data_IF_695609780675
#
_entry.id   IF_695609780675
#
_cell.length_a   1.000
_cell.length_b   1.000
_cell.length_c   1.000
_cell.angle_alpha   90.00
_cell.angle_beta   90.00
_cell.angle_gamma   90.00
#
_symmetry.space_group_name_H-M   'P 1'
#
loop_
_entity.id
_entity.type
_entity.pdbx_description
1 polymer ?
#
# COMPACT_ATOMS: atom_id res chain seq x y z
N UNK A 1 4.00 -10.98 -10.25
CA UNK A 1 4.29 -9.29 -9.23
C UNK A 1 4.70 -8.68 -10.71
N UNK A 2 4.52 -7.78 -10.95
CA UNK A 2 5.07 -6.85 -11.40
C UNK A 2 6.07 -5.45 -11.13
N UNK A 3 7.17 -5.99 -10.08
CA UNK A 3 7.46 -5.04 -9.87
C UNK A 3 8.31 -3.89 -10.42
N UNK A 4 7.54 -2.89 -10.12
CA UNK A 4 7.73 -1.43 -10.76
C UNK A 4 9.27 -1.89 -10.74
N UNK A 5 10.00 -1.74 -12.23
CA UNK A 5 11.62 -2.16 -12.58
C UNK A 5 12.70 -1.01 -11.49
N UNK A 6 12.14 0.24 -11.55
CA UNK A 6 12.64 1.79 -11.05
C UNK A 6 12.71 1.71 -9.64
N UNK A 7 11.76 0.45 -8.60
CA UNK A 7 11.85 0.47 -7.15
C UNK A 7 12.90 -0.22 -6.90
N UNK A 8 12.75 -1.22 -7.53
CA UNK A 8 13.97 -2.40 -7.74
C UNK A 8 15.19 -2.42 -7.93
N UNK A 9 15.50 -0.86 -7.86
CA UNK A 9 17.06 -0.19 -7.97
C UNK A 9 17.60 -0.15 -6.72
N UNK A 10 17.04 -0.32 -5.88
CA UNK A 10 17.78 -0.02 -4.29
C UNK A 10 16.98 1.13 -3.81
N UNK A 11 16.83 1.94 -4.39
CA UNK A 11 16.38 3.22 -3.85
C UNK A 11 15.54 3.33 -2.37
N UNK A 12 14.63 2.24 -2.21
CA UNK A 12 13.45 1.87 -1.65
C UNK A 12 13.85 1.49 -0.50
N UNK A 13 14.75 0.56 -0.30
CA UNK A 13 15.79 0.45 0.93
C UNK A 13 16.84 1.22 1.40
N UNK A 14 17.00 2.23 0.83
CA UNK A 14 17.43 3.17 1.49
C UNK A 14 16.70 3.98 2.31
N UNK A 15 15.17 4.20 2.21
CA UNK A 15 14.29 4.98 3.04
C UNK A 15 14.06 4.71 4.15
N UNK A 16 13.30 5.48 5.06
CA UNK A 16 13.19 4.94 6.43
C UNK A 16 11.89 4.29 6.29
N UNK A 17 11.41 3.41 7.31
CA UNK A 17 10.30 2.77 7.71
C UNK A 17 9.22 3.85 6.88
N UNK A 18 9.05 4.97 7.86
CA UNK A 18 8.17 6.46 7.89
C UNK A 18 8.02 6.58 6.34
N UNK A 19 9.29 6.33 5.85
CA UNK A 19 9.38 7.51 4.37
C UNK A 19 8.60 6.20 3.29
N UNK A 20 8.89 4.84 3.58
CA UNK A 20 8.52 4.07 2.84
C UNK A 20 6.64 3.87 3.18
N UNK A 21 6.44 3.76 4.18
CA UNK A 21 4.96 3.66 4.62
C UNK A 21 4.40 5.37 4.33
N UNK A 22 4.75 6.84 4.02
CA UNK A 22 4.18 7.53 3.63
C UNK A 22 4.16 7.42 2.24
N UNK A 23 4.99 7.00 1.72
CA UNK A 23 4.35 6.84 -0.18
C UNK A 23 3.73 5.43 -0.55
N UNK A 24 3.75 4.64 0.55
CA UNK A 24 2.65 3.66 -0.11
C UNK A 24 1.06 4.86 0.55
N UNK A 25 0.66 5.13 1.64
CA UNK A 25 -0.10 6.14 1.84
C UNK A 25 -0.42 6.63 0.68
N UNK A 26 0.45 7.14 0.20
CA UNK A 26 -0.34 8.29 -1.05
C UNK A 26 -0.34 7.73 -2.44
N UNK A 27 -0.45 6.05 -2.80
CA UNK A 27 -0.72 5.16 -3.85
C UNK A 27 -2.21 4.63 -2.87
N UNK A 28 -2.43 4.38 -1.72
CA UNK A 28 -3.89 4.33 -1.03
C UNK A 28 -4.10 5.43 -1.40
N UNK A 29 -4.01 6.47 -1.10
CA UNK A 29 -5.20 7.93 -1.31
C UNK A 29 -5.41 8.03 -2.53
N UNK A 30 -4.61 7.69 -3.58
CA UNK A 30 -4.61 7.57 -4.97
C UNK A 30 -5.53 6.78 -5.60
N UNK A 31 -6.09 5.40 -4.88
CA UNK A 31 -6.82 4.60 -5.20
C UNK A 31 -8.27 5.26 -4.51
N UNK A 32 -8.47 5.88 -3.04
CA UNK A 32 -9.33 6.41 -3.03
C UNK A 32 -9.92 7.14 -4.08
N UNK A 33 -9.14 8.16 -4.18
CA UNK A 33 -9.67 9.38 -5.22
C UNK A 33 -10.06 9.13 -6.40
N UNK A 34 -9.35 8.01 -7.19
CA UNK A 34 -9.97 7.62 -8.27
C UNK A 34 -11.49 6.54 -8.18
N UNK A 35 -11.74 5.77 -7.18
CA UNK A 35 -12.41 5.21 -6.95
C UNK A 35 -13.87 5.91 -6.47
N UNK A 36 -13.79 7.26 -6.32
CA UNK A 36 -14.27 8.22 -6.11
C UNK A 36 -14.96 9.00 -7.12
N UNK A 37 -14.29 9.24 -8.44
CA UNK A 37 -14.37 9.66 -9.33
C UNK A 37 -14.88 8.60 -10.44
N UNK A 38 -14.82 7.79 -10.06
CA UNK A 38 -16.25 6.50 -11.12
C UNK A 38 -15.10 6.23 -12.22
N UNK A 39 -13.77 6.37 -11.72
CA UNK A 39 -12.64 5.69 -12.29
C UNK A 39 -12.13 4.54 -11.80
N UNK A 40 -12.68 3.31 -11.92
CA UNK A 40 -11.83 1.52 -11.65
C UNK A 40 -10.82 1.26 -11.88
N UNK A 41 -10.63 1.68 -13.15
CA UNK A 41 -8.92 1.04 -13.56
C UNK A 41 -7.79 1.76 -13.33
N UNK A 42 -8.03 3.30 -12.95
CA UNK A 42 -6.83 4.32 -12.35
C UNK A 42 -6.98 3.87 -11.07
N UNK A 43 -8.24 3.76 -9.77
CA UNK A 43 -8.39 3.17 -8.57
C UNK A 43 -7.48 1.40 -8.32
N UNK A 44 -7.61 0.58 -9.40
CA UNK A 44 -7.19 -0.57 -9.62
C UNK A 44 -5.88 -0.61 -9.15
N UNK A 45 -4.93 0.27 -10.42
CA UNK A 45 -3.47 0.74 -10.69
C UNK A 45 -2.60 0.81 -9.53
N UNK A 46 -3.53 1.81 -8.74
CA UNK A 46 -2.98 2.52 -7.62
C UNK A 46 -2.52 1.64 -6.11
N UNK A 47 -4.16 0.59 -6.43
CA UNK A 47 -3.97 -0.17 -5.15
C UNK A 47 -2.91 -1.63 -5.02
N UNK A 48 -2.40 -1.66 -6.84
CA UNK A 48 -1.71 -3.04 -7.31
C UNK A 48 -0.76 -2.17 -6.93
N UNK A 49 -0.20 -1.00 -7.12
CA UNK A 49 1.47 -0.33 -6.89
C UNK A 49 1.28 -0.24 -4.87
N UNK A 50 0.28 -0.36 -4.25
CA UNK A 50 0.37 -0.05 -2.70
C UNK A 50 0.91 -1.30 -2.48
N UNK A 51 0.05 -2.12 -2.78
CA UNK A 51 0.31 -3.25 -2.47
C UNK A 51 1.89 -4.02 -2.77
N UNK A 52 2.60 -3.62 -4.39
CA UNK A 52 4.22 -3.98 -4.59
C UNK A 52 4.91 -3.30 -3.76
N UNK A 53 4.46 -2.05 -3.32
CA UNK A 53 4.86 -1.27 -2.03
C UNK A 53 5.13 -1.99 -1.06
N UNK A 54 4.02 -2.23 -0.28
CA UNK A 54 3.96 -3.37 0.94
C UNK A 54 5.22 -4.45 1.01
N UNK A 55 4.75 -5.28 -0.49
CA UNK A 55 5.80 -6.01 -0.39
C UNK A 55 7.05 -5.99 -0.40
N UNK A 56 7.47 -4.83 -1.27
CA UNK A 56 9.01 -4.55 -1.28
C UNK A 56 9.43 -3.89 0.58
N UNK A 57 8.62 -3.57 0.95
CA UNK A 57 8.56 -3.18 2.37
C UNK A 57 8.97 -3.86 3.85
N UNK A 58 8.48 -5.36 3.30
CA UNK A 58 8.62 -6.41 4.23
C UNK A 58 9.43 -7.03 3.82
N UNK A 59 10.48 -7.08 2.86
CA UNK A 59 11.30 -8.03 1.72
C UNK A 59 12.66 -7.06 2.51
N UNK A 60 12.55 -5.67 3.27
CA UNK A 60 13.67 -4.77 3.41
C UNK A 60 13.82 -5.68 4.70
N UNK A 61 15.57 -6.08 4.90
CA UNK A 61 15.88 -6.16 6.46
C UNK A 61 15.72 -5.93 7.53
N UNK A 62 16.02 -4.41 7.05
CA UNK A 62 15.48 -3.47 8.34
C UNK A 62 14.26 -3.54 9.19
N UNK A 63 13.08 -3.96 8.49
CA UNK A 63 11.82 -3.90 8.90
C UNK A 63 11.36 -5.38 9.25
N UNK A 64 12.13 -6.22 9.55
CA UNK A 64 12.01 -7.63 9.66
C UNK A 64 11.35 -7.65 11.68
N UNK A 65 11.47 -6.49 12.42
CA UNK A 65 10.40 -6.24 13.77
C UNK A 65 9.24 -5.90 14.10
N UNK A 66 8.78 -5.44 12.22
CA UNK A 66 7.76 -4.87 12.21
C UNK A 66 6.84 -5.20 11.85
N UNK A 67 7.06 -6.27 10.61
CA UNK A 67 6.24 -7.05 9.81
C UNK A 67 4.67 -7.43 10.36
N UNK A 68 4.70 -7.55 11.55
CA UNK A 68 3.14 -7.86 12.18
C UNK A 68 2.31 -6.52 11.68
N UNK A 69 2.58 -5.66 12.05
CA UNK A 69 2.39 -3.75 11.60
C UNK A 69 1.86 -4.10 9.94
N UNK A 70 2.69 -4.20 9.35
CA UNK A 70 3.13 -3.89 7.92
C UNK A 70 2.44 -5.10 7.06
N UNK A 71 2.23 -6.15 7.41
CA UNK A 71 1.37 -7.40 7.00
C UNK A 71 -0.28 -7.21 7.46
N UNK A 72 -0.49 -7.03 8.90
CA UNK A 72 -2.11 -6.46 9.27
C UNK A 72 -2.04 -5.16 8.80
N UNK A 73 -1.20 -4.30 8.08
CA UNK A 73 -2.14 -2.71 7.22
C UNK A 73 -2.30 -3.65 5.86
N UNK A 74 -1.38 -4.67 5.03
CA UNK A 74 -1.51 -5.26 3.99
C UNK A 74 -3.01 -5.65 3.94
N UNK A 75 -3.36 -6.75 5.31
CA UNK A 75 -4.84 -7.54 5.21
C UNK A 75 -5.89 -6.59 4.95
N UNK A 76 -5.82 -5.56 6.21
CA UNK A 76 -6.78 -4.46 6.28
C UNK A 76 -7.15 -3.66 5.11
N UNK A 77 -6.53 -3.29 4.25
CA UNK A 77 -6.30 -2.78 2.69
C UNK A 77 -7.05 -3.91 1.65
N UNK A 78 -6.53 -4.80 2.44
CA UNK A 78 -7.24 -6.14 1.01
C UNK A 78 -8.44 -6.20 0.94
N UNK A 79 -8.46 -6.39 2.45
CA UNK A 79 -10.27 -6.40 2.86
C UNK A 79 -11.11 -5.21 2.56
N UNK A 80 -10.74 -3.84 2.78
CA UNK A 80 -11.50 -2.76 2.34
C UNK A 80 -11.64 -2.67 0.97
N UNK A 81 -10.77 -2.70 0.10
CA UNK A 81 -10.67 -2.73 -1.36
C UNK A 81 -11.03 -3.54 -1.83
N UNK A 82 -11.05 -5.27 -1.52
CA UNK A 82 -11.58 -5.98 -2.62
C UNK A 82 -12.11 -7.04 -1.96
N UNK A 83 -12.10 -7.44 -0.94
CA UNK A 83 -13.79 -8.10 0.08
C UNK A 83 -14.82 -7.02 0.87
N UNK A 84 -15.39 -7.91 1.50
CA UNK A 84 -16.42 -7.77 2.33
C UNK A 84 -16.00 -6.31 3.17
N UNK A 85 -15.08 -6.21 3.08
CA UNK A 85 -14.73 -5.01 4.49
C UNK A 85 -14.94 -5.43 5.57
N UNK A 86 -14.76 -6.79 6.28
CA UNK A 86 -15.15 -7.33 7.52
C UNK A 86 -14.48 -6.45 9.18
N UNK A 87 -13.08 -5.80 8.38
CA UNK A 87 -12.79 -4.90 9.31
C UNK A 87 -13.13 -3.56 9.50
N UNK A 88 -14.35 -3.48 8.80
CA UNK A 88 -15.55 -2.01 8.92
C UNK A 88 -14.69 -0.79 8.48
N UNK A 89 -13.10 -0.63 7.50
CA UNK A 89 -12.60 0.16 7.62
C UNK A 89 -13.33 1.22 6.48
N UNK A 90 -13.06 2.64 6.57
CA UNK A 90 -13.30 3.60 6.36
C UNK A 90 -12.41 4.89 5.40
N UNK A 91 -12.70 5.08 3.91
CA UNK A 91 -11.56 5.70 3.10
C UNK A 91 -10.90 6.63 4.12
N UNK A 92 -12.00 7.41 4.82
CA UNK A 92 -11.63 8.56 5.86
C UNK A 92 -10.45 8.24 7.00
N UNK A 93 -10.38 6.53 7.12
CA UNK A 93 -9.56 6.11 7.98
C UNK A 93 -8.15 6.04 7.16
N UNK A 94 -8.10 6.15 6.18
CA UNK A 94 -7.13 5.43 5.39
C UNK A 94 -6.27 7.08 4.94
N UNK A 95 -6.69 7.71 5.15
CA UNK A 95 -6.57 9.11 4.94
C UNK A 95 -5.80 9.73 6.09
N UNK A 96 -6.08 9.62 7.22
CA UNK A 96 -5.60 9.99 8.29
C UNK A 96 -3.98 10.01 8.02
#
# INVERSE_FOLDING_TARGET
>A
MNVHRDLASGRWFGLPLVEQMANIGMDIDRCIRWKQKGEPFYSRAAFDRALDLIYLTVEDPKNRNRLKEILRAREALIDHFIYDNDYNTTDEQWQK
#
